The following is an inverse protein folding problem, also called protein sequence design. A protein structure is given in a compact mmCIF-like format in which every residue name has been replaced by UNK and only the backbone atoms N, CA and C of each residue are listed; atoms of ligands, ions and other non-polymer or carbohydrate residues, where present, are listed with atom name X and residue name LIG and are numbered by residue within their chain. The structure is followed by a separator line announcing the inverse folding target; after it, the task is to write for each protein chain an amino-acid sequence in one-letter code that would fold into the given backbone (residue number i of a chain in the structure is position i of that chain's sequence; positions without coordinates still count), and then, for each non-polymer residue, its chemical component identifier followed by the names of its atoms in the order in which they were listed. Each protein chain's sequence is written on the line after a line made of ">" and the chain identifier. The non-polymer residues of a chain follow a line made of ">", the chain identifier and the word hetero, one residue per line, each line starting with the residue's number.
data_IF_658622873491
#
_entry.id   IF_658622873491
#
_cell.length_a   1.000
_cell.length_b   1.000
_cell.length_c   1.000
_cell.angle_alpha   90.00
_cell.angle_beta   90.00
_cell.angle_gamma   90.00
#
_symmetry.space_group_name_H-M   'P 1'
#
loop_
_entity.id
_entity.type
_entity.pdbx_description
1 polymer ?
#
# COMPACT_ATOMS: atom_id res chain seq x y z
N UNK A 1 -19.79 10.48 24.05
CA UNK A 1 -18.17 9.85 24.42
C UNK A 1 -17.62 9.00 24.31
N UNK A 2 -17.00 8.64 23.33
CA UNK A 2 -16.72 7.52 22.94
C UNK A 2 -15.14 6.46 23.20
N UNK A 3 -15.01 5.70 23.70
CA UNK A 3 -13.78 5.47 24.62
C UNK A 3 -12.45 5.33 23.46
N UNK A 4 -11.99 5.78 23.22
CA UNK A 4 -10.35 4.51 22.16
C UNK A 4 -10.18 4.17 23.12
N UNK A 5 -10.23 2.65 22.30
CA UNK A 5 -9.13 1.82 22.86
C UNK A 5 -8.25 1.89 22.20
N UNK A 6 -6.73 2.37 22.77
CA UNK A 6 -5.38 2.12 22.40
C UNK A 6 -4.64 0.77 22.68
N UNK A 7 -4.62 -0.31 22.00
CA UNK A 7 -4.33 -1.52 22.35
C UNK A 7 -2.81 -1.08 21.97
N UNK A 8 -1.94 -1.88 22.76
CA UNK A 8 -0.52 -1.61 22.30
C UNK A 8 -0.05 -2.61 20.99
N UNK A 9 1.54 -1.94 20.53
CA UNK A 9 1.37 -2.24 19.37
C UNK A 9 2.16 -4.03 19.00
N UNK A 10 2.08 -4.47 18.12
CA UNK A 10 2.72 -5.54 17.94
C UNK A 10 4.00 -5.89 18.50
N UNK A 11 4.37 -6.64 19.55
CA UNK A 11 5.77 -6.31 20.32
C UNK A 11 5.72 -7.72 21.57
N UNK A 12 6.84 -8.17 21.69
CA UNK A 12 7.19 -8.78 22.95
C UNK A 12 7.04 -8.60 23.72
N UNK A 13 5.73 -9.12 24.86
CA UNK A 13 5.54 -8.42 26.15
C UNK A 13 5.73 -9.46 27.14
N UNK A 14 5.92 -9.27 28.39
CA UNK A 14 5.78 -10.34 29.89
C UNK A 14 4.25 -11.30 29.53
N UNK A 15 4.63 -12.65 29.43
CA UNK A 15 3.94 -13.81 29.55
C UNK A 15 2.96 -13.50 30.47
N UNK A 16 1.25 -13.53 29.82
CA UNK A 16 0.22 -13.53 30.89
C UNK A 16 -0.23 -14.55 31.25
N UNK A 17 0.24 -15.85 30.82
CA UNK A 17 0.52 -17.25 31.40
C UNK A 17 1.77 -16.98 32.47
N UNK A 18 2.37 -16.52 32.30
CA UNK A 18 3.25 -16.74 33.43
C UNK A 18 4.42 -18.72 33.11
N UNK A 19 3.83 -18.85 32.19
CA UNK A 19 5.05 -20.25 31.42
C UNK A 19 6.26 -20.02 31.02
N UNK A 20 6.36 -18.43 30.45
CA UNK A 20 7.05 -18.22 29.54
C UNK A 20 7.98 -16.71 30.26
N UNK A 21 9.04 -16.09 30.04
CA UNK A 21 9.16 -14.92 30.33
C UNK A 21 8.86 -13.93 29.11
N UNK A 22 8.33 -14.15 27.84
CA UNK A 22 8.07 -13.45 26.96
C UNK A 22 7.08 -13.91 25.98
N UNK A 23 5.61 -13.33 25.51
CA UNK A 23 4.75 -13.86 24.78
C UNK A 23 4.81 -12.38 23.40
N UNK A 24 4.42 -13.40 22.55
CA UNK A 24 4.43 -12.23 21.53
C UNK A 24 2.55 -11.54 21.37
N UNK A 25 2.29 -10.57 21.16
CA UNK A 25 1.22 -9.91 21.21
C UNK A 25 0.95 -9.52 19.69
N UNK A 26 0.40 -9.71 18.85
CA UNK A 26 0.46 -9.28 17.13
C UNK A 26 -0.57 -7.84 17.08
N UNK A 27 -0.81 -6.86 18.26
CA UNK A 27 -1.77 -5.72 18.14
C UNK A 27 -2.79 -6.45 18.44
N UNK A 28 -3.91 -7.29 18.42
CA UNK A 28 -4.99 -7.61 18.46
C UNK A 28 -5.26 -8.55 19.74
N UNK A 29 -4.63 -9.86 19.87
CA UNK A 29 -4.11 -10.97 20.22
C UNK A 29 -2.74 -11.37 20.80
N UNK A 30 -3.13 -11.85 22.06
CA UNK A 30 -1.79 -13.01 22.06
C UNK A 30 -1.36 -13.59 21.39
N UNK A 31 -0.32 -14.36 20.70
CA UNK A 31 0.07 -15.54 20.24
C UNK A 31 0.58 -16.73 20.77
N UNK A 32 0.81 -18.10 19.81
CA UNK A 32 1.60 -19.14 20.86
C UNK A 32 3.16 -18.89 20.74
N UNK A 33 3.65 -17.63 20.26
CA UNK A 33 5.41 -17.71 20.09
C UNK A 33 5.89 -17.18 21.59
N UNK A 34 6.47 -17.78 22.01
CA UNK A 34 6.92 -17.05 23.63
C UNK A 34 8.43 -17.38 23.67
N UNK A 35 9.09 -16.35 24.49
CA UNK A 35 10.48 -17.05 24.58
C UNK A 35 10.89 -16.76 25.76
N UNK A 36 12.18 -17.31 26.40
CA UNK A 36 12.80 -18.01 27.40
C UNK A 36 14.06 -18.50 27.31
N UNK A 37 14.54 -17.66 28.51
CA UNK A 37 16.70 -17.95 28.23
C UNK A 37 16.79 -17.24 26.98
N UNK A 38 16.50 -16.60 26.14
CA UNK A 38 17.11 -16.39 24.67
C UNK A 38 16.74 -17.00 23.46
N UNK A 39 15.93 -18.28 23.84
CA UNK A 39 15.08 -19.13 22.51
C UNK A 39 13.71 -18.75 22.73
N UNK A 40 13.19 -18.65 21.18
CA UNK A 40 12.18 -18.36 20.74
C UNK A 40 11.42 -20.17 20.51
N UNK A 41 10.29 -20.09 21.34
CA UNK A 41 9.54 -21.95 20.87
C UNK A 41 8.28 -21.41 20.76
N UNK A 42 7.25 -22.17 20.63
CA UNK A 42 5.73 -22.37 20.54
C UNK A 42 4.90 -22.99 21.49
N UNK A 43 4.44 -22.15 21.97
CA UNK A 43 3.82 -22.95 23.40
C UNK A 43 1.78 -22.37 22.94
N UNK A 44 1.13 -23.30 23.04
CA UNK A 44 -0.25 -23.13 22.58
C UNK A 44 -1.36 -21.96 23.89
N UNK A 45 -1.94 -21.30 23.39
CA UNK A 45 -2.89 -20.75 24.35
C UNK A 45 -4.14 -21.88 24.64
N UNK A 46 -4.86 -21.75 25.75
CA UNK A 46 -6.12 -22.77 25.74
C UNK A 46 -7.44 -21.56 24.92
N UNK A 47 -7.69 -22.32 24.39
CA UNK A 47 -8.91 -21.45 23.65
C UNK A 47 -9.93 -21.21 24.56
N UNK A 48 -10.36 -19.69 23.98
CA UNK A 48 -10.99 -18.95 25.02
C UNK A 48 -12.51 -19.27 25.00
N UNK A 49 -13.20 -20.15 26.77
CA UNK A 49 -14.43 -20.03 27.30
C UNK A 49 -15.29 -18.97 27.21
N UNK A 50 -16.31 -19.00 25.67
CA UNK A 50 -17.35 -18.02 25.89
C UNK A 50 -18.37 -18.72 26.48
N UNK A 51 -19.04 -17.73 27.57
CA UNK A 51 -20.10 -18.16 28.30
C UNK A 51 -21.57 -17.87 27.01
N UNK A 52 -22.02 -18.97 27.59
CA UNK A 52 -23.56 -19.13 27.02
C UNK A 52 -24.45 -18.19 27.48
N UNK A 53 -24.74 -17.18 26.01
CA UNK A 53 -26.07 -16.15 26.07
C UNK A 53 -27.09 -16.67 25.29
N UNK A 54 -28.25 -16.90 26.61
CA UNK A 54 -29.69 -16.71 26.15
C UNK A 54 -30.70 -16.85 25.32
N UNK A 55 -30.95 -18.01 24.54
CA UNK A 55 -32.09 -18.71 23.79
C UNK A 55 -33.01 -17.05 23.39
N UNK A 56 -32.99 -16.09 22.27
CA UNK A 56 -34.31 -15.65 22.33
C UNK A 56 -35.23 -16.43 21.23
N UNK A 57 -37.06 -16.23 21.76
CA UNK A 57 -37.72 -17.01 20.97
C UNK A 57 -37.96 -16.45 19.93
N UNK A 58 -38.04 -16.59 18.99
CA UNK A 58 -38.62 -16.15 17.63
C UNK A 58 -40.00 -17.49 16.81
N UNK A 59 -40.14 -17.24 17.13
CA UNK A 59 -42.45 -18.02 16.57
C UNK A 59 -42.21 -18.66 15.45
N UNK A 60 -42.77 -19.79 15.01
CA UNK A 60 -42.93 -20.33 14.01
C UNK A 60 -44.03 -19.50 13.07
N UNK A 61 -43.54 -19.31 12.11
CA UNK A 61 -44.67 -19.63 10.68
C UNK A 61 -44.60 -20.83 10.35
N UNK A 62 -45.46 -21.54 9.59
CA UNK A 62 -45.28 -22.33 9.16
C UNK A 62 -45.33 -22.50 7.61
N UNK A 63 -44.89 -23.57 6.66
CA UNK A 63 -45.10 -23.84 5.47
C UNK A 63 -45.06 -25.56 5.26
N UNK A 64 -45.89 -26.25 5.49
CA UNK A 64 -45.79 -27.53 5.22
C UNK A 64 -45.42 -27.90 3.50
N UNK A 65 -44.37 -28.47 3.30
CA UNK A 65 -44.45 -29.89 2.57
C UNK A 65 -43.42 -30.51 1.87
N UNK A 66 -43.28 -31.83 2.28
CA UNK A 66 -41.88 -32.46 2.15
C UNK A 66 -41.77 -33.26 2.65
N UNK A 67 -41.75 -34.75 2.87
CA UNK A 67 -40.75 -35.45 4.10
C UNK A 67 -39.55 -35.41 3.36
N UNK A 68 -38.99 -34.77 4.35
CA UNK A 68 -37.60 -34.89 4.93
C UNK A 68 -37.38 -36.40 5.55
N UNK A 69 -36.71 -37.47 5.39
CA UNK A 69 -36.26 -38.37 6.23
C UNK A 69 -35.59 -38.10 7.20
N UNK A 70 -35.89 -37.59 8.58
CA UNK A 70 -34.66 -37.17 9.45
C UNK A 70 -33.74 -38.47 9.16
N UNK A 71 -32.50 -37.90 9.30
CA UNK A 71 -30.95 -38.88 9.47
C UNK A 71 -30.49 -38.61 10.30
N UNK A 72 -30.70 -39.35 11.45
CA UNK A 72 -30.12 -39.17 12.64
C UNK A 72 -28.04 -39.17 12.42
N UNK A 73 -27.70 -38.23 12.58
CA UNK A 73 -26.30 -37.67 12.54
C UNK A 73 -25.35 -38.86 14.02
N UNK A 74 -24.63 -39.64 13.03
CA UNK A 74 -24.24 -40.76 14.13
C UNK A 74 -22.59 -40.73 14.48
N UNK A 75 -22.41 -40.76 15.38
CA UNK A 75 -20.74 -41.16 16.09
C UNK A 75 -20.47 -39.71 16.65
N UNK A 76 -21.50 -39.31 17.35
CA UNK A 76 -20.90 -38.30 18.46
C UNK A 76 -19.53 -38.86 19.54
N UNK A 77 -18.81 -38.54 19.51
CA UNK A 77 -17.54 -38.74 20.47
C UNK A 77 -16.69 -40.25 19.82
N UNK A 78 -16.94 -40.18 18.36
CA UNK A 78 -15.99 -40.73 17.81
C UNK A 78 -14.62 -40.10 17.49
N UNK A 79 -13.62 -41.02 17.76
CA UNK A 79 -12.19 -40.11 17.58
C UNK A 79 -12.26 -40.06 15.96
N UNK A 80 -11.61 -38.72 15.39
CA UNK A 80 -10.70 -38.45 13.56
C UNK A 80 -10.76 -39.71 13.68
N UNK A 81 -11.43 -40.26 12.29
CA UNK A 81 -11.27 -41.13 11.56
C UNK A 81 -10.73 -41.15 9.92
N UNK A 82 -9.37 -41.01 9.52
CA UNK A 82 -8.79 -41.12 7.98
C UNK A 82 -9.96 -41.68 6.99
N UNK A 83 -10.32 -41.55 6.27
CA UNK A 83 -11.06 -42.10 5.08
C UNK A 83 -9.71 -43.12 4.56
N UNK A 84 -10.11 -44.17 4.46
CA UNK A 84 -8.93 -45.12 3.47
C UNK A 84 -9.45 -45.09 2.07
N UNK A 85 -8.15 -45.29 0.99
CA UNK A 85 -8.42 -45.88 -0.70
C UNK A 85 -8.82 -43.95 -1.15
N UNK A 86 -8.81 -42.70 -0.54
CA UNK A 86 -9.23 -41.62 -1.26
C UNK A 86 -8.33 -41.46 -2.29
N UNK A 87 -7.25 -41.97 -1.95
CA UNK A 87 -6.06 -41.49 -2.69
C UNK A 87 -6.54 -42.46 -4.58
N UNK A 88 -7.41 -43.44 -4.77
CA UNK A 88 -7.79 -43.80 -5.49
C UNK A 88 -9.09 -43.45 -6.22
N UNK A 89 -9.68 -42.16 -5.22
CA UNK A 89 -10.85 -41.50 -5.75
C UNK A 89 -10.83 -40.00 -6.30
N UNK A 90 -10.07 -39.95 -7.00
CA UNK A 90 -9.44 -38.23 -6.79
C UNK A 90 -10.62 -37.53 -8.23
N UNK A 91 -10.99 -38.32 -9.24
CA UNK A 91 -12.18 -38.12 -9.78
C UNK A 91 -13.23 -37.51 -8.94
N UNK A 92 -13.81 -38.12 -8.46
CA UNK A 92 -14.67 -38.01 -7.39
C UNK A 92 -14.16 -37.01 -6.57
N UNK A 93 -13.38 -37.00 -6.22
CA UNK A 93 -13.18 -35.78 -4.95
C UNK A 93 -12.74 -34.15 -5.80
N UNK A 94 -12.22 -34.90 -6.95
CA UNK A 94 -12.41 -33.22 -8.04
C UNK A 94 -13.52 -32.66 -8.29
N UNK A 95 -14.84 -33.58 -8.41
CA UNK A 95 -16.16 -33.25 -8.46
C UNK A 95 -17.04 -32.80 -7.32
N UNK A 96 -16.52 -33.32 -6.14
CA UNK A 96 -16.54 -32.32 -4.88
C UNK A 96 -16.02 -30.91 -4.82
N UNK A 97 -14.80 -30.69 -5.09
CA UNK A 97 -14.66 -29.30 -5.11
C UNK A 97 -15.66 -28.11 -6.45
N UNK A 98 -15.03 -29.11 -7.88
CA UNK A 98 -15.46 -28.36 -8.58
C UNK A 98 -17.65 -27.91 -8.67
N UNK A 99 -17.80 -28.80 -8.00
CA UNK A 99 -18.87 -28.09 -7.71
C UNK A 99 -19.25 -27.31 -6.20
N UNK A 100 -18.54 -27.52 -5.74
CA UNK A 100 -18.34 -25.95 -4.91
C UNK A 100 -17.83 -24.78 -5.36
N UNK A 101 -17.29 -24.81 -6.51
CA UNK A 101 -16.57 -23.79 -7.12
C UNK A 101 -15.33 -23.45 -6.67
N UNK A 102 -14.80 -24.58 -6.53
CA UNK A 102 -13.20 -24.81 -5.77
C UNK A 102 -12.52 -25.38 -6.67
N UNK A 103 -11.80 -24.72 -7.66
CA UNK A 103 -11.17 -25.83 -9.00
C UNK A 103 -9.58 -25.79 -8.71
N UNK A 104 -9.08 -25.30 -7.33
CA UNK A 104 -8.08 -25.57 -6.96
C UNK A 104 -7.47 -26.68 -5.72
N UNK A 105 -8.90 -26.48 -5.39
CA UNK A 105 -9.39 -27.46 -3.89
C UNK A 105 -9.23 -26.39 -2.70
N UNK A 106 -8.80 -26.62 -1.78
CA UNK A 106 -8.91 -25.62 -0.38
C UNK A 106 -9.46 -26.67 0.78
N UNK A 107 -9.78 -26.32 2.00
CA UNK A 107 -10.96 -26.83 3.14
C UNK A 107 -11.87 -26.99 3.20
N UNK A 108 -12.74 -27.79 3.27
CA UNK A 108 -14.83 -27.44 2.73
C UNK A 108 -14.68 -28.69 4.15
N UNK A 109 -15.78 -28.52 4.92
CA UNK A 109 -16.35 -29.03 6.04
C UNK A 109 -18.10 -29.63 5.16
N UNK A 110 -17.59 -30.50 5.00
CA UNK A 110 -19.25 -31.82 4.27
C UNK A 110 -19.64 -32.88 5.21
N UNK A 111 -20.83 -32.90 5.01
CA UNK A 111 -21.55 -34.02 5.47
C UNK A 111 -21.57 -35.55 4.46
N UNK A 112 -20.79 -36.40 5.17
CA UNK A 112 -20.47 -37.56 4.77
C UNK A 112 -22.05 -38.78 4.94
N UNK A 113 -22.28 -39.41 4.02
CA UNK A 113 -22.67 -40.34 4.12
C UNK A 113 -22.47 -41.43 4.08
N UNK A 114 -22.74 -42.36 4.96
CA UNK A 114 -22.10 -44.17 5.46
C UNK A 114 -22.74 -45.07 4.89
N UNK A 115 -22.62 -45.76 4.57
CA UNK A 115 -23.50 -47.16 3.49
C UNK A 115 -22.64 -48.12 3.52
N UNK A 116 -22.90 -49.28 4.38
CA UNK A 116 -22.37 -50.64 4.78
C UNK A 116 -22.83 -51.51 3.65
N UNK A 117 -21.81 -52.02 3.02
CA UNK A 117 -21.21 -53.29 2.38
C UNK A 117 -20.95 -54.67 2.71
N UNK A 118 -22.17 -55.05 3.20
CA UNK A 118 -22.07 -56.57 4.01
C UNK A 118 -21.88 -57.59 2.70
N UNK A 119 -21.76 -57.39 1.22
CA UNK A 119 -21.29 -57.98 0.04
C UNK A 119 -19.92 -57.80 -0.27
N UNK A 120 -19.64 -56.76 0.42
CA UNK A 120 -17.62 -56.36 -0.27
C UNK A 120 -16.98 -57.70 -0.09
N UNK A 121 -16.54 -57.68 -1.03
CA UNK A 121 -15.37 -59.14 -1.26
C UNK A 121 -14.25 -58.98 -0.65
N UNK A 122 -13.82 -57.66 0.17
CA UNK A 122 -12.35 -57.60 0.82
C UNK A 122 -12.82 -57.68 2.52
N UNK A 123 -13.74 -56.75 2.77
CA UNK A 123 -14.10 -56.66 3.67
C UNK A 123 -15.87 -56.86 4.30
N UNK A 124 -16.17 -57.93 5.23
CA UNK A 124 -18.05 -57.99 5.18
C UNK A 124 -17.92 -56.47 6.18
N UNK A 125 -17.36 -55.91 6.39
CA UNK A 125 -17.40 -54.29 7.48
C UNK A 125 -17.48 -53.39 6.91
N UNK A 126 -17.31 -53.41 5.41
CA UNK A 126 -16.82 -52.09 4.39
C UNK A 126 -17.86 -51.15 4.58
N UNK A 127 -17.44 -49.73 4.87
CA UNK A 127 -18.51 -49.11 5.25
C UNK A 127 -17.93 -47.64 4.09
N UNK A 128 -18.91 -47.28 3.03
CA UNK A 128 -18.41 -46.31 1.99
C UNK A 128 -18.65 -44.96 2.30
N UNK A 129 -17.57 -44.41 2.10
CA UNK A 129 -18.07 -42.91 1.86
C UNK A 129 -18.16 -41.88 0.95
N UNK A 130 -19.50 -41.53 1.03
CA UNK A 130 -19.99 -40.82 0.19
C UNK A 130 -20.39 -39.54 0.46
N UNK A 131 -19.72 -38.02 -0.37
CA UNK A 131 -19.74 -36.96 -0.22
C UNK A 131 -20.50 -36.18 -1.02
N UNK A 132 -21.19 -35.61 -1.05
CA UNK A 132 -22.16 -34.41 -2.06
C UNK A 132 -22.37 -35.53 -3.26
N UNK A 133 -23.01 -36.89 -2.91
CA UNK A 133 -23.25 -38.01 -4.29
C UNK A 133 -21.93 -38.62 -4.72
N UNK A 134 -20.41 -38.51 -4.26
CA UNK A 134 -19.14 -38.81 -4.63
C UNK A 134 -18.95 -39.92 -3.87
N UNK A 135 -18.03 -40.86 -4.16
CA UNK A 135 -17.61 -41.97 -3.77
C UNK A 135 -15.90 -41.41 -3.02
N UNK A 136 -16.16 -40.98 -2.02
CA UNK A 136 -14.83 -40.28 -1.55
C UNK A 136 -13.43 -41.70 -1.06
N UNK A 137 -13.99 -42.38 -0.41
CA UNK A 137 -13.58 -43.73 0.20
C UNK A 137 -14.17 -44.43 1.10
N UNK A 138 -13.61 -44.83 2.21
CA UNK A 138 -13.73 -46.18 2.75
C UNK A 138 -13.75 -45.58 4.28
N UNK A 139 -14.34 -46.09 5.19
CA UNK A 139 -14.11 -45.89 6.72
C UNK A 139 -12.34 -46.59 7.05
N UNK A 140 -12.12 -46.27 7.60
CA UNK A 140 -10.38 -47.34 8.00
C UNK A 140 -10.88 -48.94 8.67
N UNK A 141 -10.15 -49.65 8.46
CA UNK A 141 -11.17 -51.51 8.89
C UNK A 141 -10.74 -51.33 10.33
N UNK A 142 -10.22 -50.45 10.76
CA UNK A 142 -10.23 -50.76 12.12
C UNK A 142 -11.27 -49.97 12.93
N UNK A 143 -12.19 -49.14 12.28
CA UNK A 143 -13.37 -48.57 12.34
C UNK A 143 -14.49 -49.02 12.00
N UNK A 144 -14.26 -49.99 10.70
CA UNK A 144 -15.58 -50.51 9.80
C UNK A 144 -16.41 -51.28 10.85
N UNK A 145 -15.93 -52.34 11.74
CA UNK A 145 -17.30 -53.16 12.42
C UNK A 145 -18.04 -52.58 13.40
N UNK A 146 -17.44 -51.05 14.02
CA UNK A 146 -18.21 -50.29 15.25
C UNK A 146 -19.23 -49.40 14.04
N UNK A 147 -18.69 -49.00 13.22
CA UNK A 147 -19.42 -47.48 11.97
C UNK A 147 -20.25 -48.70 11.63
N UNK A 148 -20.18 -50.13 10.56
CA UNK A 148 -21.30 -50.64 10.50
C UNK A 148 -22.48 -51.21 10.79
N UNK A 149 -21.94 -51.89 12.42
CA UNK A 149 -22.86 -51.66 13.54
C UNK A 149 -23.76 -50.52 13.86
N UNK A 150 -23.32 -49.51 13.51
CA UNK A 150 -23.63 -48.17 14.37
C UNK A 150 -24.77 -47.70 13.08
N UNK A 151 -24.53 -48.00 11.45
CA UNK A 151 -25.56 -47.79 10.39
C UNK A 151 -26.64 -48.47 10.42
N UNK A 152 -26.56 -49.87 11.05
CA UNK A 152 -27.37 -50.91 11.23
C UNK A 152 -28.62 -50.45 12.53
N UNK A 153 -27.85 -50.15 13.18
CA UNK A 153 -28.78 -49.71 14.29
C UNK A 153 -29.65 -48.54 13.86
N UNK A 154 -30.13 -47.70 13.13
CA UNK A 154 -30.32 -47.05 12.31
C UNK A 154 -31.71 -47.25 11.52
N UNK A 155 -31.76 -48.81 11.28
CA UNK A 155 -33.31 -49.60 10.58
C UNK A 155 -32.67 -48.87 8.73
N UNK A 156 -33.18 -49.67 7.86
CA UNK A 156 -33.29 -49.40 6.61
C UNK A 156 -33.56 -48.24 5.87
N UNK A 157 -34.48 -47.34 6.41
CA UNK A 157 -35.24 -46.37 6.30
C UNK A 157 -34.43 -45.00 6.57
N UNK A 158 -33.07 -45.15 7.35
CA UNK A 158 -32.47 -43.94 7.32
C UNK A 158 -30.89 -44.34 7.25
N UNK A 159 -30.36 -42.79 6.55
CA UNK A 159 -28.89 -43.36 6.04
C UNK A 159 -28.57 -42.08 6.99
N UNK A 160 -27.10 -43.26 7.91
CA UNK A 160 -25.85 -42.92 8.67
C UNK A 160 -25.03 -41.46 8.24
N UNK A 161 -25.03 -40.07 8.96
CA UNK A 161 -24.50 -39.47 8.53
C UNK A 161 -23.71 -38.77 9.63
N UNK A 162 -22.25 -38.27 9.33
CA UNK A 162 -21.26 -38.18 9.85
C UNK A 162 -20.45 -36.69 9.38
N UNK A 163 -20.37 -35.67 10.30
CA UNK A 163 -19.38 -34.48 9.72
C UNK A 163 -17.97 -35.05 9.11
N UNK A 164 -17.93 -34.50 7.76
CA UNK A 164 -16.16 -34.59 7.29
C UNK A 164 -15.77 -33.60 6.88
N UNK A 165 -14.11 -33.27 7.46
CA UNK A 165 -13.40 -32.43 6.89
C UNK A 165 -12.57 -33.33 5.21
N UNK A 166 -12.80 -31.95 4.51
CA UNK A 166 -11.96 -32.41 3.40
C UNK A 166 -11.08 -31.66 3.12
N UNK A 167 -9.80 -31.74 2.87
CA UNK A 167 -8.83 -31.39 2.26
C UNK A 167 -8.76 -31.37 0.81
N UNK A 168 -8.32 -30.95 0.16
CA UNK A 168 -7.03 -31.53 -1.40
C UNK A 168 -6.86 -30.18 -1.80
N UNK A 169 -5.97 -30.08 -2.89
CA UNK A 169 -5.14 -29.48 -3.51
C UNK A 169 -4.84 -29.94 -5.04
N UNK A 170 -4.83 -29.35 -5.78
CA UNK A 170 -4.37 -29.71 -7.36
C UNK A 170 -2.73 -29.30 -7.40
N UNK A 171 -2.28 -30.66 -7.63
CA UNK A 171 -0.56 -30.65 -7.74
C UNK A 171 0.06 -30.98 -9.24
N UNK A 172 0.22 -29.93 -10.23
CA UNK A 172 0.71 -30.84 -11.50
C UNK A 172 -0.09 -31.26 -12.07
N UNK A 173 -1.37 -30.49 -11.80
CA UNK A 173 -2.72 -30.73 -12.55
C UNK A 173 -3.27 -32.24 -11.91
N UNK A 174 -2.33 -33.19 -11.10
CA UNK A 174 -3.46 -34.36 -9.94
C UNK A 174 -3.43 -33.95 -8.87
N UNK A 175 -5.00 -34.07 -8.63
CA UNK A 175 -5.99 -33.51 -7.14
C UNK A 175 -5.06 -34.73 -6.49
N UNK A 176 -4.90 -34.34 -5.26
CA UNK A 176 -4.37 -35.12 -3.74
C UNK A 176 -5.46 -34.06 -2.46
N UNK A 177 -5.50 -35.24 -1.93
CA UNK A 177 -6.77 -35.20 -0.94
C UNK A 177 -6.61 -35.63 0.48
N UNK A 178 -7.46 -35.64 1.60
CA UNK A 178 -7.37 -36.15 2.74
C UNK A 178 -8.61 -35.82 3.31
N UNK A 179 -9.59 -36.77 3.60
CA UNK A 179 -10.85 -36.87 4.45
C UNK A 179 -10.47 -37.73 5.30
N UNK A 180 -11.26 -36.83 6.66
CA UNK A 180 -11.46 -36.88 7.89
C UNK A 180 -13.07 -36.69 8.40
N UNK A 181 -12.93 -38.14 8.86
CA UNK A 181 -14.29 -38.21 9.45
C UNK A 181 -14.65 -37.90 11.10
N UNK A 182 -15.46 -37.95 12.00
CA UNK A 182 -15.69 -37.57 12.99
C UNK A 182 -15.48 -36.47 13.91
N UNK A 183 -14.94 -35.80 12.84
CA UNK A 183 -14.23 -34.51 13.22
C UNK A 183 -14.49 -34.12 14.79
N UNK A 184 -14.18 -34.16 15.62
CA UNK A 184 -14.64 -33.77 17.44
C UNK A 184 -13.43 -32.11 17.81
N UNK A 185 -14.00 -31.31 17.45
CA UNK A 185 -13.92 -29.81 18.29
C UNK A 185 -13.35 -28.61 17.54
N UNK A 186 -12.73 -28.77 16.34
CA UNK A 186 -11.64 -27.78 15.76
C UNK A 186 -12.27 -27.40 14.13
N UNK A 187 -13.37 -26.15 14.56
CA UNK A 187 -13.93 -25.96 12.71
C UNK A 187 -12.53 -25.16 12.62
N UNK A 188 -12.05 -26.26 11.50
CA UNK A 188 -10.93 -25.36 10.49
C UNK A 188 -11.51 -24.46 9.76
N UNK A 189 -11.15 -23.09 9.57
CA UNK A 189 -11.96 -22.55 8.01
C UNK A 189 -11.85 -23.11 7.19
N UNK A 190 -13.25 -23.01 6.68
CA UNK A 190 -13.07 -23.48 4.98
C UNK A 190 -12.27 -22.25 4.24
N UNK A 191 -11.62 -23.02 3.28
CA UNK A 191 -10.56 -22.19 2.37
C UNK A 191 -10.79 -22.60 0.52
N UNK A 192 -10.61 -21.55 0.19
CA UNK A 192 -10.85 -21.14 -1.29
C UNK A 192 -9.20 -21.19 -1.98
N UNK A 193 -8.41 -22.31 -2.33
CA UNK A 193 -7.03 -21.65 -2.74
C UNK A 193 -7.07 -21.04 -4.17
N UNK A 194 -8.08 -20.88 -5.01
CA UNK A 194 -8.33 -20.44 -5.77
C UNK A 194 -8.54 -18.69 -5.13
N UNK A 195 -9.24 -18.31 -4.42
CA UNK A 195 -9.81 -16.90 -3.96
C UNK A 195 -8.55 -16.86 -3.55
N UNK A 196 -7.65 -17.27 -2.48
CA UNK A 196 -6.61 -16.74 -1.71
C UNK A 196 -5.29 -16.84 -3.18
N UNK A 197 -5.27 -17.47 -3.92
CA UNK A 197 -4.30 -17.22 -4.99
C UNK A 197 -4.75 -15.63 -5.70
N UNK A 198 -5.94 -15.80 -5.73
CA UNK A 198 -5.76 -14.50 -6.71
C UNK A 198 -6.15 -12.85 -6.06
N UNK A 199 -6.78 -12.67 -4.85
CA UNK A 199 -6.43 -12.20 -3.83
C UNK A 199 -4.45 -11.67 -3.67
N UNK A 200 -3.76 -12.31 -3.92
CA UNK A 200 -2.01 -12.46 -3.21
C UNK A 200 -1.39 -11.98 -4.88
N UNK A 201 -2.00 -12.15 -5.60
CA UNK A 201 -1.63 -11.58 -7.04
C UNK A 201 -2.17 -10.17 -6.74
N UNK A 202 -2.97 -10.08 -6.26
CA UNK A 202 -3.57 -8.72 -6.56
C UNK A 202 -2.77 -7.69 -5.69
N UNK A 203 -2.61 -7.96 -4.53
CA UNK A 203 -2.03 -7.79 -3.34
C UNK A 203 -0.36 -7.23 -4.27
N UNK A 204 0.45 -8.21 -4.33
CA UNK A 204 1.34 -8.05 -5.13
C UNK A 204 1.43 -6.99 -6.53
N UNK A 205 0.54 -7.02 -7.56
CA UNK A 205 0.09 -6.33 -8.12
C UNK A 205 0.49 -4.79 -7.35
N UNK A 206 -0.46 -4.60 -6.84
CA UNK A 206 -1.17 -3.37 -6.13
C UNK A 206 0.18 -2.90 -5.40
N UNK A 207 1.43 -3.46 -4.68
CA UNK A 207 2.62 -3.39 -3.88
C UNK A 207 3.45 -2.74 -5.49
N UNK A 208 3.75 -3.85 -6.34
CA UNK A 208 4.38 -3.48 -7.61
C UNK A 208 4.23 -2.31 -8.41
N UNK A 209 2.66 -2.15 -8.67
CA UNK A 209 2.18 -0.17 -9.05
C UNK A 209 2.56 0.28 -8.03
N UNK A 210 2.67 0.63 -6.67
CA UNK A 210 3.01 1.55 -5.54
C UNK A 210 4.04 1.81 -5.41
N UNK A 211 5.24 0.76 -5.72
CA UNK A 211 6.35 1.20 -5.76
C UNK A 211 7.21 1.59 -7.44
N UNK A 212 6.15 1.31 -8.19
CA UNK A 212 6.38 2.00 -9.64
C UNK A 212 5.83 4.15 -9.54
N UNK A 213 4.95 3.97 -9.13
CA UNK A 213 4.57 5.19 -8.79
C UNK A 213 5.57 6.08 -8.33
N UNK A 214 5.99 5.51 -7.16
CA UNK A 214 7.22 5.99 -6.03
C UNK A 214 8.67 6.59 -6.50
N UNK A 215 8.69 5.23 -7.73
CA UNK A 215 9.91 5.62 -8.48
C UNK A 215 9.70 6.10 -9.81
N UNK A 216 8.79 6.44 -10.23
CA UNK A 216 8.92 7.98 -11.31
C UNK A 216 8.75 8.80 -10.51
N UNK A 217 7.68 9.32 -9.48
CA UNK A 217 7.68 10.56 -8.55
C UNK A 217 9.65 10.81 -8.24
N UNK A 218 10.16 9.93 -7.90
CA UNK A 218 11.88 9.97 -7.48
C UNK A 218 12.53 10.11 -8.54
N UNK A 219 12.16 9.81 -9.62
CA UNK A 219 12.92 10.01 -11.10
C UNK A 219 12.26 11.76 -11.88
N UNK A 220 11.33 12.29 -11.11
CA UNK A 220 10.89 13.43 -11.38
C UNK A 220 11.26 14.44 -10.85
N UNK A 221 11.51 14.01 -9.43
CA UNK A 221 12.20 15.37 -8.91
C UNK A 221 13.37 14.98 -9.19
N UNK A 222 14.49 13.74 -9.52
CA UNK A 222 15.74 14.22 -9.19
C UNK A 222 16.21 14.98 -10.47
N UNK A 223 14.82 14.49 -11.94
CA UNK A 223 15.36 15.71 -13.20
C UNK A 223 15.16 16.79 -13.13
N UNK A 224 14.15 17.13 -12.08
CA UNK A 224 13.86 18.45 -11.45
C UNK A 224 15.23 19.13 -10.87
N UNK A 225 15.18 18.70 -10.03
CA UNK A 225 16.40 18.70 -9.35
C UNK A 225 18.01 18.98 -10.65
N UNK A 226 18.24 18.34 -11.86
CA UNK A 226 19.21 18.10 -12.99
C UNK A 226 18.93 19.33 -13.75
N UNK A 227 17.53 19.56 -14.21
CA UNK A 227 17.25 20.60 -14.79
C UNK A 227 17.49 21.83 -14.16
N UNK A 228 17.13 22.16 -12.75
CA UNK A 228 17.72 23.55 -11.97
C UNK A 228 19.05 23.82 -11.83
N UNK A 229 20.01 22.84 -11.84
CA UNK A 229 21.29 22.80 -11.78
C UNK A 229 21.82 23.55 -13.07
N UNK A 230 21.15 22.46 -14.08
CA UNK A 230 21.75 23.10 -15.51
C UNK A 230 21.36 24.35 -15.63
N UNK A 231 20.22 24.95 -15.55
CA UNK A 231 19.64 26.27 -15.48
C UNK A 231 20.40 27.46 -15.04
N UNK A 232 20.65 26.81 -13.72
CA UNK A 232 21.46 28.07 -12.80
C UNK A 232 23.38 28.13 -13.18
N UNK A 233 23.72 27.03 -13.84
CA UNK A 233 25.29 26.97 -14.42
C UNK A 233 25.42 27.99 -15.41
N UNK A 234 26.86 28.67 -15.50
CA UNK A 234 27.40 29.83 -16.13
C UNK A 234 28.62 29.21 -15.97
N UNK A 235 29.46 29.24 -17.39
CA UNK A 235 30.71 29.24 -17.51
C UNK A 235 31.06 27.79 -16.98
N UNK A 236 30.14 26.10 -16.70
CA UNK A 236 30.99 25.03 -16.74
C UNK A 236 30.65 25.43 -14.50
N UNK A 237 30.31 26.46 -14.00
CA UNK A 237 30.34 26.77 -12.60
C UNK A 237 28.79 27.30 -12.02
N UNK A 238 28.27 26.78 -10.98
CA UNK A 238 26.95 27.27 -10.09
C UNK A 238 27.35 28.69 -10.15
N UNK A 239 26.18 29.39 -10.78
CA UNK A 239 26.26 31.04 -10.25
C UNK A 239 26.64 31.53 -9.48
N UNK A 240 26.49 31.04 -7.80
CA UNK A 240 27.04 31.22 -6.90
C UNK A 240 28.40 31.19 -6.51
N UNK A 241 28.91 30.04 -7.58
CA UNK A 241 30.33 30.29 -7.46
C UNK A 241 31.12 31.47 -8.21
N UNK A 242 31.25 32.00 -8.77
CA UNK A 242 31.23 33.31 -9.87
C UNK A 242 31.11 34.18 -8.21
N UNK A 243 30.44 34.63 -7.50
CA UNK A 243 30.97 36.00 -6.51
C UNK A 243 32.13 36.78 -5.62
N UNK A 244 33.05 35.47 -5.43
CA UNK A 244 34.31 36.53 -5.38
C UNK A 244 34.96 36.40 -6.61
N UNK A 245 35.01 35.70 -7.65
CA UNK A 245 35.22 36.42 -9.18
C UNK A 245 34.90 37.72 -9.35
N UNK A 246 33.54 38.13 -9.35
CA UNK A 246 32.81 39.18 -9.73
C UNK A 246 33.44 40.22 -8.56
N UNK A 247 33.35 40.04 -7.18
CA UNK A 247 34.36 40.92 -6.66
C UNK A 247 35.56 40.93 -6.73
N UNK A 248 36.40 40.19 -7.00
CA UNK A 248 37.99 40.60 -7.67
C UNK A 248 37.60 41.45 -9.01
N UNK A 249 36.73 41.21 -10.16
CA UNK A 249 36.26 42.43 -11.25
C UNK A 249 36.36 43.43 -10.96
N UNK A 250 35.46 43.96 -9.73
CA UNK A 250 35.15 44.94 -9.35
C UNK A 250 35.76 45.70 -8.62
N UNK A 251 36.87 45.40 -7.59
CA UNK A 251 38.09 45.63 -7.22
C UNK A 251 38.96 46.01 -8.31
N UNK A 252 39.41 45.31 -9.36
CA UNK A 252 40.17 45.83 -10.34
C UNK A 252 39.84 47.08 -11.73
N UNK A 253 38.58 47.55 -10.98
CA UNK A 253 37.73 48.23 -12.09
C UNK A 253 37.63 47.83 -13.23
N UNK A 254 37.81 46.40 -13.37
CA UNK A 254 37.20 46.09 -15.20
C UNK A 254 35.96 45.59 -14.67
N UNK A 255 35.02 46.89 -14.82
CA UNK A 255 33.50 47.15 -14.60
C UNK A 255 32.83 46.12 -15.94
N UNK A 256 32.77 46.39 -16.97
CA UNK A 256 32.11 45.88 -18.26
C UNK A 256 32.33 43.97 -18.22
N UNK A 257 33.38 43.58 -18.11
CA UNK A 257 33.65 41.90 -17.83
C UNK A 257 33.02 41.81 -16.61
N UNK A 258 32.92 42.95 -15.12
CA UNK A 258 32.09 42.39 -14.03
C UNK A 258 30.34 42.44 -14.29
N UNK A 259 29.83 43.38 -15.23
CA UNK A 259 28.45 43.63 -15.96
C UNK A 259 28.52 42.49 -16.87
N UNK A 260 29.00 41.76 -17.30
CA UNK A 260 28.68 41.06 -18.20
C UNK A 260 28.80 39.47 -17.63
N UNK A 261 29.79 38.99 -16.14
CA UNK A 261 29.70 37.60 -15.83
C UNK A 261 28.29 37.69 -14.84
N UNK A 262 27.83 39.45 -14.77
CA UNK A 262 26.94 38.91 -13.43
C UNK A 262 25.03 39.30 -14.60
N UNK A 263 25.33 39.49 -15.62
CA UNK A 263 24.24 39.00 -16.56
C UNK A 263 24.22 38.13 -17.06
N UNK A 264 25.18 37.13 -16.82
CA UNK A 264 24.95 35.69 -17.39
C UNK A 264 24.33 35.00 -16.21
N UNK A 265 24.99 35.15 -14.95
CA UNK A 265 24.51 35.07 -13.42
C UNK A 265 23.28 35.45 -13.13
N UNK A 266 22.81 36.74 -13.52
CA UNK A 266 20.99 36.95 -13.77
C UNK A 266 20.10 36.12 -14.54
N UNK A 267 20.56 35.54 -16.06
CA UNK A 267 19.90 34.84 -16.51
C UNK A 267 19.64 33.55 -16.30
N UNK A 268 21.10 32.68 -15.44
CA UNK A 268 21.29 31.48 -14.98
C UNK A 268 19.69 31.40 -13.70
N UNK A 269 20.07 32.57 -12.98
CA UNK A 269 18.96 32.72 -11.34
C UNK A 269 17.56 32.28 -12.16
N UNK A 270 17.91 33.23 -13.47
CA UNK A 270 15.74 33.61 -13.99
C UNK A 270 15.74 32.38 -14.00
N UNK A 271 16.54 31.47 -15.31
CA UNK A 271 15.96 30.37 -15.82
C UNK A 271 15.77 29.28 -14.36
N UNK A 272 16.48 29.66 -13.42
CA UNK A 272 16.56 28.48 -12.36
C UNK A 272 15.17 28.90 -11.44
N UNK A 273 14.93 30.06 -11.35
CA UNK A 273 12.80 30.20 -10.61
C UNK A 273 12.36 30.00 -11.38
N UNK A 274 12.38 29.72 -12.81
CA UNK A 274 11.17 29.64 -13.83
C UNK A 274 10.57 28.07 -13.32
N UNK A 275 11.96 27.33 -12.98
CA UNK A 275 12.13 25.62 -13.14
C UNK A 275 11.36 25.22 -11.50
N UNK A 276 11.94 26.25 -10.51
CA UNK A 276 11.71 26.08 -9.09
C UNK A 276 9.76 26.40 -8.76
N UNK A 277 9.47 27.56 -9.76
CA UNK A 277 8.24 27.94 -9.35
C UNK A 277 8.58 28.98 -8.28
N UNK A 278 9.44 29.35 -7.82
CA UNK A 278 10.65 30.18 -6.74
C UNK A 278 11.03 31.95 -7.14
N UNK A 279 11.12 32.83 -6.27
CA UNK A 279 11.50 33.90 -7.10
C UNK A 279 12.88 33.66 -6.97
N UNK A 280 13.41 34.50 -8.17
CA UNK A 280 14.85 34.50 -8.74
C UNK A 280 15.18 35.14 -7.55
N UNK A 281 16.97 34.54 -7.28
CA UNK A 281 18.02 35.04 -6.59
C UNK A 281 18.32 36.63 -6.67
N UNK A 282 18.01 37.84 -5.89
CA UNK A 282 18.31 38.90 -5.85
C UNK A 282 19.45 39.37 -5.96
N UNK A 283 20.51 38.78 -5.53
CA UNK A 283 21.85 38.74 -5.75
C UNK A 283 22.51 39.51 -6.84
N UNK A 284 22.47 38.84 -8.59
CA UNK A 284 22.91 39.04 -9.23
C UNK A 284 22.68 40.01 -9.84
N UNK A 285 20.94 40.28 -9.69
CA UNK A 285 20.43 41.79 -10.13
C UNK A 285 20.58 42.58 -9.22
N UNK A 286 20.75 42.78 -8.13
CA UNK A 286 21.50 43.63 -7.02
C UNK A 286 22.73 44.13 -7.60
N UNK A 287 23.67 43.35 -8.29
CA UNK A 287 24.98 43.46 -8.15
C UNK A 287 25.14 44.12 -9.33
N UNK A 288 24.41 43.57 -10.57
CA UNK A 288 24.13 44.31 -11.96
C UNK A 288 24.26 45.70 -12.11
N UNK A 289 22.89 45.89 -11.33
CA UNK A 289 21.92 47.50 -11.26
C UNK A 289 23.55 48.15 -10.36
N UNK A 290 24.42 48.11 -9.50
CA UNK A 290 25.35 48.33 -8.92
C UNK A 290 26.69 48.99 -9.52
N UNK A 291 27.01 47.82 -10.38
CA UNK A 291 28.13 48.34 -11.61
C UNK A 291 27.79 48.75 -12.63
N UNK A 292 26.63 48.64 -13.44
CA UNK A 292 25.68 49.09 -14.36
C UNK A 292 25.58 50.96 -13.68
N UNK A 293 25.13 51.20 -12.70
CA UNK A 293 25.38 52.52 -11.86
C UNK A 293 26.85 53.18 -12.15
N UNK A 294 27.59 52.30 -11.63
CA UNK A 294 29.14 52.60 -11.70
C UNK A 294 29.48 53.16 -12.84
N UNK A 295 29.32 52.70 -14.14
CA UNK A 295 29.38 52.70 -15.47
C UNK A 295 28.88 53.89 -16.00
N UNK A 296 27.71 54.61 -15.10
CA UNK A 296 27.43 55.58 -16.11
C UNK A 296 25.69 55.34 -16.52
N UNK A 297 25.49 53.66 -16.72
CA UNK A 297 24.46 53.49 -17.72
C UNK A 297 22.90 52.86 -16.64
N UNK A 298 22.52 54.37 -16.40
CA UNK A 298 21.53 54.39 -15.58
C UNK A 298 20.33 54.12 -16.13
N UNK A 299 19.81 54.07 -17.79
CA UNK A 299 18.63 53.01 -18.30
C UNK A 299 19.10 51.70 -18.23
N UNK A 300 20.21 51.14 -18.42
CA UNK A 300 20.37 49.54 -18.09
C UNK A 300 20.36 49.37 -16.81
N UNK A 301 20.60 50.40 -15.23
CA UNK A 301 20.65 49.84 -13.98
C UNK A 301 18.73 50.01 -13.91
N UNK A 302 17.68 50.98 -14.68
CA UNK A 302 16.30 50.82 -14.10
C UNK A 302 16.42 49.35 -14.79
N UNK A 303 16.35 49.13 -15.85
CA UNK A 303 15.93 48.30 -16.43
C UNK A 303 16.12 46.80 -16.04
N UNK A 304 17.09 46.41 -15.53
CA UNK A 304 17.65 45.57 -14.84
C UNK A 304 16.96 45.12 -13.35
N UNK A 305 16.26 46.32 -12.91
CA UNK A 305 15.44 46.20 -11.41
C UNK A 305 14.15 46.02 -12.01
N UNK A 306 13.30 46.84 -12.87
CA UNK A 306 12.16 46.39 -13.29
C UNK A 306 11.83 44.89 -13.67
N UNK A 307 12.90 44.52 -14.59
CA UNK A 307 12.80 42.89 -15.09
C UNK A 307 13.22 41.93 -13.90
N UNK A 308 13.78 41.67 -13.00
CA UNK A 308 13.44 41.85 -11.80
C UNK A 308 12.19 41.60 -10.86
N UNK A 309 11.83 42.83 -10.75
CA UNK A 309 10.67 42.44 -9.88
C UNK A 309 9.22 41.66 -10.97
N UNK A 310 9.66 42.15 -12.28
CA UNK A 310 8.07 41.27 -12.82
C UNK A 310 8.77 39.94 -13.03
N UNK A 311 9.82 39.18 -12.80
CA UNK A 311 10.37 37.78 -12.52
C UNK A 311 9.88 37.49 -11.48
N UNK A 312 9.79 38.13 -10.23
CA UNK A 312 9.20 37.99 -9.25
C UNK A 312 7.52 37.33 -9.22
N UNK A 313 6.64 37.63 -10.39
CA UNK A 313 5.28 37.24 -10.66
C UNK A 313 4.47 37.93 -9.08
N UNK A 314 3.82 37.08 -8.49
CA UNK A 314 3.12 37.02 -7.40
C UNK A 314 3.92 36.65 -5.96
N UNK A 315 5.41 36.65 -6.23
CA UNK A 315 6.06 36.58 -4.82
C UNK A 315 6.78 37.83 -4.29
N UNK A 316 7.10 37.69 -3.33
CA UNK A 316 7.53 39.08 -2.47
C UNK A 316 8.58 39.51 -2.99
N UNK A 317 8.59 40.58 -3.67
CA UNK A 317 9.94 41.48 -3.97
C UNK A 317 10.98 42.13 -2.79
N UNK A 318 11.90 41.11 -2.76
CA UNK A 318 12.78 41.82 -1.72
C UNK A 318 13.07 43.01 -1.51
N UNK A 319 12.85 43.80 -0.26
CA UNK A 319 13.08 45.56 0.54
C UNK A 319 14.09 46.32 -0.29
N UNK A 320 15.29 45.39 -0.24
CA UNK A 320 16.72 45.72 -0.53
C UNK A 320 16.48 46.65 -2.71
N UNK A 321 16.01 45.87 -3.28
CA UNK A 321 15.62 45.29 -4.44
C UNK A 321 14.90 46.95 -4.75
N UNK A 322 13.66 46.69 -4.07
CA UNK A 322 12.97 47.84 -3.94
C UNK A 322 13.30 49.53 -3.68
N UNK A 323 14.06 49.28 -2.65
CA UNK A 323 14.60 50.44 -2.46
C UNK A 323 15.47 51.10 -3.51
N UNK A 324 16.65 50.03 -4.25
CA UNK A 324 17.15 50.61 -5.39
C UNK A 324 16.59 50.93 -6.51
N UNK A 325 15.01 50.08 -6.65
CA UNK A 325 14.08 50.85 -7.63
C UNK A 325 13.69 52.10 -7.42
N UNK A 326 13.52 52.22 -6.57
CA UNK A 326 12.80 53.82 -6.44
C UNK A 326 13.89 54.84 -6.79
N UNK A 327 15.43 54.68 -6.60
CA UNK A 327 16.58 55.67 -6.12
C UNK A 327 16.47 56.00 -8.02
N UNK A 328 16.37 54.56 -8.83
CA UNK A 328 17.21 55.15 -9.85
C UNK A 328 15.88 55.24 -10.76
N UNK A 329 14.28 55.14 -10.53
CA UNK A 329 13.58 56.08 -10.92
C UNK A 329 13.18 57.38 -10.89
N UNK A 330 13.63 57.79 -9.91
CA UNK A 330 14.44 59.45 -9.35
C UNK A 330 15.62 60.00 -10.65
N UNK A 331 16.70 59.20 -10.33
CA UNK A 331 18.25 59.35 -11.07
C UNK A 331 17.92 59.57 -12.39
N UNK A 332 16.57 58.70 -13.22
CA UNK A 332 16.41 58.47 -14.88
C UNK A 332 15.27 59.83 -15.31
N UNK A 333 14.40 59.84 -13.91
CA UNK A 333 13.24 61.14 -13.73
C UNK A 333 14.33 62.32 -13.52
N UNK A 334 14.83 62.57 -13.42
CA UNK A 334 15.51 63.72 -13.20
C UNK A 334 16.69 63.90 -14.39
N UNK A 335 16.95 63.48 -15.06
CA UNK A 335 17.24 63.72 -16.89
C UNK A 335 16.77 63.65 -17.82
N UNK A 336 15.92 63.39 -17.61
CA UNK A 336 14.47 63.76 -18.67
C UNK A 336 13.84 65.07 -18.66
N UNK A 337 13.62 65.76 -17.20
CA UNK A 337 13.47 67.18 -16.79
C UNK A 337 14.42 67.80 -17.58
N UNK A 338 16.19 67.81 -16.77
CA UNK A 338 17.37 69.00 -17.82
C UNK A 338 16.79 68.44 -19.52
N UNK A 339 16.58 67.98 -20.12
CA UNK A 339 16.39 68.29 -21.63
C UNK A 339 15.85 68.64 -22.06
N UNK A 340 14.16 69.38 -21.42
CA UNK A 340 13.45 70.32 -21.79
C UNK A 340 13.51 71.89 -21.33
N UNK A 341 14.26 71.97 -20.47
CA UNK A 341 14.60 73.46 -20.14
C UNK A 341 15.69 73.90 -21.27
N UNK A 342 16.27 73.89 -22.05
CA UNK A 342 17.68 74.08 -23.25
C UNK A 342 16.84 74.29 -24.46
N UNK A 343 15.57 74.19 -24.91
CA UNK A 343 14.68 74.34 -26.00
C UNK A 343 13.91 75.50 -25.96
N UNK A 344 14.01 76.65 -24.75
CA UNK A 344 12.72 77.54 -24.89
C UNK A 344 13.80 78.83 -24.60
N UNK A 345 14.76 79.07 -25.37
CA UNK A 345 15.07 80.54 -25.54
C UNK A 345 15.56 80.46 -27.25
N UNK A 346 14.21 81.02 -27.52
CA UNK A 346 14.34 80.95 -28.98
C UNK A 346 13.35 80.76 -30.33
N UNK A 347 12.20 81.46 -29.71
CA UNK A 347 11.29 82.50 -30.78
C UNK A 347 9.78 83.20 -30.19
N UNK A 348 10.11 84.06 -30.14
CA UNK A 348 9.22 85.39 -29.49
C UNK A 348 9.22 86.41 -30.17
N UNK A 349 9.36 86.92 -31.06
CA UNK A 349 8.72 87.91 -31.57
C UNK A 349 8.77 88.41 -32.87
N UNK A 350 7.28 88.31 -33.50
CA UNK A 350 6.60 88.53 -34.41
C UNK A 350 5.48 88.33 -34.42
N UNK A 351 4.73 89.78 -35.03
CA UNK A 351 3.23 90.16 -34.92
C UNK A 351 2.65 90.69 -33.55
N UNK A 352 2.35 91.67 -34.01
CA UNK A 352 1.23 92.86 -34.86
C UNK A 352 1.08 93.90 -34.96
N UNK A 353 0.73 94.59 -36.36
CA UNK A 353 0.31 95.50 -36.52
C UNK A 353 0.21 95.89 -38.47
#
# INVERSE_FOLDING_TARGET
>A
MTADSTHPPANWYPDVTRRHELRYWNGADWTEHVFTGGVQAVDPLPAPSIPAAEAGRGEALGSDTGRKLDSPTIGRGWQDMEVAGESYRRAEIARVFLGLARPEGGVTMQEATLVPEPKNPHDRNAVKVIVRGEHVGYVPGEASAQVAAACKRLGRSRAAKVPARIWARVDDGVWRARVTLAFSGEVEDEKDYAAERRESVAREAERAAALSQKAAERAQRDREKQDRRAAGTVRHEYWTTWKPAVAELKRQQRLTEARDLLAECRDAALRESLISGSAPAPWPSEQLSAVLRRMGDRAGELSTLEEYVVACRDQQVPSTVTAKLAKARIANGASTTSARNDESTGDLMSRES
#
